data_IF_625985665838
#
_entry.id   IF_625985665838
#
_cell.length_a   1.000
_cell.length_b   1.000
_cell.length_c   1.000
_cell.angle_alpha   90.00
_cell.angle_beta   90.00
_cell.angle_gamma   90.00
#
_symmetry.space_group_name_H-M   'P 1'
#
loop_
_entity.id
_entity.type
_entity.pdbx_description
1 polymer ?
#
# COMPACT_ATOMS: atom_id res chain seq x y z
N UNK A 1 4.21 -17.19 -9.49
CA UNK A 1 3.49 -16.50 -7.97
C UNK A 1 4.21 -15.77 -7.18
N UNK A 2 5.14 -16.87 -6.23
CA UNK A 2 5.78 -16.97 -5.18
C UNK A 2 6.32 -15.42 -5.31
N UNK A 3 7.22 -15.02 -6.31
CA UNK A 3 7.82 -13.38 -6.84
C UNK A 3 6.46 -12.70 -7.13
N UNK A 4 5.72 -12.93 -7.54
CA UNK A 4 4.62 -11.41 -7.84
C UNK A 4 4.04 -11.36 -6.39
N UNK A 5 4.08 -12.35 -5.61
CA UNK A 5 3.37 -12.07 -4.51
C UNK A 5 4.41 -11.48 -2.87
N UNK A 6 5.33 -12.05 -3.38
CA UNK A 6 6.36 -11.32 -2.46
C UNK A 6 6.69 -9.50 -2.76
N UNK A 7 7.17 -9.63 -4.25
CA UNK A 7 7.54 -8.10 -4.79
C UNK A 7 6.24 -7.29 -4.48
N UNK A 8 4.85 -7.40 -4.73
CA UNK A 8 3.77 -6.38 -4.15
C UNK A 8 3.83 -6.84 -2.75
N UNK A 9 4.10 -7.12 -1.57
CA UNK A 9 4.33 -7.35 0.01
C UNK A 9 5.26 -6.33 0.06
N UNK A 10 6.30 -6.32 -0.89
CA UNK A 10 7.62 -5.75 -0.33
C UNK A 10 7.26 -3.89 -0.92
N UNK A 11 6.75 -4.02 -2.02
CA UNK A 11 6.19 -2.51 -2.39
C UNK A 11 5.15 -2.07 -1.79
N UNK A 12 4.26 -3.07 -1.07
CA UNK A 12 3.23 -2.27 -0.08
C UNK A 12 4.24 -2.11 1.85
N UNK A 13 5.00 -2.40 2.11
CA UNK A 13 6.20 -2.31 3.02
C UNK A 13 6.79 -1.40 3.00
N UNK A 14 6.93 -0.94 1.73
CA UNK A 14 7.93 0.61 1.09
C UNK A 14 7.28 1.12 1.67
N UNK A 15 6.06 1.48 0.86
CA UNK A 15 5.43 2.25 1.02
C UNK A 15 4.91 3.04 2.35
N UNK A 16 4.48 1.74 3.58
CA UNK A 16 4.07 1.67 4.51
C UNK A 16 5.61 2.91 5.39
N UNK A 17 6.63 2.28 5.50
CA UNK A 17 7.74 2.59 5.81
C UNK A 17 7.80 3.85 5.56
N UNK A 18 7.63 4.61 3.68
CA UNK A 18 7.93 6.08 3.97
C UNK A 18 6.86 6.57 4.23
N UNK A 19 5.78 5.89 4.43
CA UNK A 19 4.61 6.96 5.00
C UNK A 19 4.82 7.18 6.53
N UNK A 20 5.33 6.03 7.32
CA UNK A 20 5.40 6.25 8.99
C UNK A 20 6.57 7.25 8.96
N UNK A 21 7.99 6.76 8.08
CA UNK A 21 8.88 7.19 8.71
C UNK A 21 8.49 8.98 8.52
N UNK A 22 8.65 9.11 6.73
CA UNK A 22 8.27 10.38 6.55
C UNK A 22 7.47 11.44 7.15
N UNK A 23 6.29 10.42 7.92
CA UNK A 23 5.24 11.27 8.58
C UNK A 23 5.60 11.48 10.15
N UNK A 24 6.18 10.76 10.73
CA UNK A 24 7.32 11.07 12.03
C UNK A 24 7.72 12.13 11.64
N UNK A 25 9.22 12.12 11.10
CA UNK A 25 10.25 12.69 10.22
C UNK A 25 9.66 14.34 10.16
N UNK A 26 8.40 14.59 9.43
CA UNK A 26 7.78 15.70 8.87
C UNK A 26 7.34 16.73 10.34
N UNK A 27 6.15 15.72 11.37
CA UNK A 27 6.47 16.14 12.19
C UNK A 27 7.33 16.62 13.10
N UNK A 28 8.63 16.58 13.20
CA UNK A 28 9.61 16.78 13.15
C UNK A 28 10.31 17.74 12.49
N UNK A 29 9.94 18.41 12.13
CA UNK A 29 9.74 19.62 10.89
C UNK A 29 11.15 19.00 10.26
N UNK A 30 11.78 18.25 10.13
CA UNK A 30 12.78 17.88 8.92
C UNK A 30 12.09 18.11 7.71
N UNK A 31 12.86 18.19 6.73
CA UNK A 31 12.61 18.26 5.25
C UNK A 31 12.90 17.58 4.19
N UNK A 32 13.64 16.58 5.00
CA UNK A 32 13.19 14.83 4.38
C UNK A 32 12.08 13.91 4.31
N UNK A 33 11.73 14.11 5.92
CA UNK A 33 10.30 13.77 5.94
C UNK A 33 9.14 13.90 5.25
N UNK A 34 8.95 15.66 4.69
CA UNK A 34 8.11 15.97 4.39
C UNK A 34 8.76 15.68 2.44
N UNK A 35 9.89 15.31 2.31
CA UNK A 35 9.61 15.41 0.77
C UNK A 35 9.63 13.49 0.81
N UNK A 36 9.69 12.94 1.94
CA UNK A 36 9.37 11.42 2.03
C UNK A 36 7.68 11.19 1.40
N UNK A 37 7.05 12.27 2.36
CA UNK A 37 5.52 12.13 2.48
C UNK A 37 4.71 12.97 1.14
N UNK A 38 5.79 13.88 0.27
CA UNK A 38 5.46 13.97 -1.29
C UNK A 38 5.64 13.26 -2.39
N UNK A 39 6.43 11.92 -2.07
CA UNK A 39 6.77 11.04 -2.74
C UNK A 39 5.67 10.00 -2.89
N UNK A 40 4.99 9.28 -1.27
CA UNK A 40 3.95 8.86 -1.18
C UNK A 40 2.53 9.13 -1.53
N UNK A 41 2.48 10.94 -1.57
CA UNK A 41 1.64 11.47 -1.80
C UNK A 41 1.18 11.32 -3.60
N UNK A 42 2.11 11.72 -4.10
CA UNK A 42 2.32 11.68 -5.52
C UNK A 42 2.12 10.35 -6.50
N UNK A 43 3.03 9.38 -5.80
CA UNK A 43 3.09 8.02 -6.15
C UNK A 43 2.97 6.95 -5.81
N UNK A 44 1.65 7.27 -4.57
CA UNK A 44 1.92 5.77 -4.09
C UNK A 44 0.11 5.58 -4.54
N UNK A 45 -0.59 6.28 -4.75
CA UNK A 45 -1.99 6.06 -5.51
C UNK A 45 -1.49 4.96 -7.11
N UNK A 46 -0.36 5.06 -7.45
CA UNK A 46 0.43 4.38 -8.77
C UNK A 46 0.67 3.13 -7.96
N UNK A 47 1.84 3.12 -7.23
CA UNK A 47 1.99 1.97 -6.16
C UNK A 47 0.96 1.13 -6.07
N UNK A 48 0.59 2.42 -5.23
CA UNK A 48 -1.28 1.30 -4.85
C UNK A 48 -1.65 0.34 -6.23
N UNK A 49 -2.38 0.94 -6.68
CA UNK A 49 -3.20 0.10 -7.98
C UNK A 49 -2.08 -0.46 -8.42
N UNK A 50 -0.97 -0.57 -8.62
CA UNK A 50 0.23 -1.69 -9.29
C UNK A 50 -0.24 -3.05 -8.46
N UNK A 51 0.32 -2.46 -7.32
CA UNK A 51 -0.04 -3.40 -5.76
C UNK A 51 -1.21 -4.07 -5.98
N UNK A 52 -2.34 -3.55 -6.01
CA UNK A 52 -3.29 -4.35 -6.46
C UNK A 52 -3.87 -5.23 -7.93
N UNK A 53 -3.23 -4.80 -8.80
CA UNK A 53 -3.05 -5.10 -9.86
C UNK A 53 -2.30 -7.00 -10.08
N UNK A 54 -1.30 -6.79 -9.13
CA UNK A 54 -0.34 -7.85 -9.12
C UNK A 54 -0.92 -9.14 -8.25
N UNK A 55 -1.76 -8.36 -7.35
CA UNK A 55 -2.71 -9.43 -6.06
C UNK A 55 -3.65 -9.79 -6.82
N UNK A 56 -4.74 -9.38 -7.82
CA UNK A 56 -5.89 -9.58 -8.47
C UNK A 56 -5.10 -10.98 -9.38
N UNK A 57 -4.03 -10.76 -10.33
CA UNK A 57 -3.04 -11.57 -11.40
C UNK A 57 -2.78 -12.84 -10.58
N UNK A 58 -2.43 -12.12 -9.18
CA UNK A 58 -2.05 -13.96 -8.12
C UNK A 58 -3.39 -14.83 -8.20
N UNK A 59 -4.80 -13.93 -7.34
CA UNK A 59 -6.00 -14.29 -6.89
C UNK A 59 -6.31 -15.05 -8.47
N UNK A 60 -6.56 -14.43 -9.42
CA UNK A 60 -7.20 -15.24 -10.54
C UNK A 60 -6.17 -16.44 -10.63
N UNK A 61 -4.93 -16.49 -11.21
CA UNK A 61 -4.15 -17.54 -11.42
C UNK A 61 -3.99 -19.11 -10.09
N UNK A 62 -4.48 -18.33 -8.83
CA UNK A 62 -4.55 -18.86 -7.79
C UNK A 62 -5.86 -19.62 -8.50
N UNK A 63 -6.52 -19.24 -8.12
CA UNK A 63 -8.30 -19.24 -8.72
C UNK A 63 -8.46 -21.13 -8.50
N UNK A 64 -7.56 -21.72 -9.50
CA UNK A 64 -8.06 -23.59 -9.73
C UNK A 64 -8.31 -24.12 -8.87
N UNK A 65 -7.51 -23.63 -7.24
CA UNK A 65 -7.46 -24.46 -5.92
C UNK A 65 -7.02 -25.78 -5.75
N UNK A 66 -6.41 -26.25 -7.16
CA UNK A 66 -5.99 -27.62 -7.16
C UNK A 66 -5.39 -28.52 -6.12
N UNK A 67 -4.53 -27.65 -5.49
CA UNK A 67 -3.45 -27.88 -4.82
C UNK A 67 -3.17 -27.34 -3.29
N UNK A 68 -3.27 -27.58 -1.90
CA UNK A 68 -3.15 -27.51 -0.97
C UNK A 68 -2.26 -25.98 -1.06
N UNK A 69 -0.86 -25.62 -1.22
CA UNK A 69 -0.05 -24.47 -1.78
C UNK A 69 -0.77 -23.65 -2.42
N UNK A 70 -1.25 -24.06 -3.19
CA UNK A 70 -2.31 -23.03 -4.37
C UNK A 70 -3.59 -22.18 -3.08
N UNK A 71 -4.51 -23.11 -2.24
CA UNK A 71 -5.12 -22.55 -1.40
C UNK A 71 -4.39 -21.89 -0.95
N UNK A 72 -3.56 -21.90 0.12
CA UNK A 72 -2.52 -21.01 0.95
C UNK A 72 -2.52 -19.63 0.43
N UNK A 73 -1.68 -19.64 -0.86
CA UNK A 73 -1.36 -18.76 -1.57
C UNK A 73 -2.52 -17.29 -2.02
N UNK A 74 -4.14 -18.13 -2.03
CA UNK A 74 -4.87 -17.75 -2.27
C UNK A 74 -5.51 -17.28 -1.29
N UNK A 75 -5.37 -17.31 0.37
CA UNK A 75 -5.82 -16.93 1.36
C UNK A 75 -5.27 -15.92 1.31
N UNK A 76 -3.21 -15.83 1.55
CA UNK A 76 -2.73 -14.91 1.73
C UNK A 76 -2.82 -13.73 0.88
N UNK A 77 -3.36 -14.19 -0.76
CA UNK A 77 -3.39 -12.91 -1.34
C UNK A 77 -4.50 -11.91 -0.82
N UNK A 78 -5.71 -12.90 -0.16
CA UNK A 78 -6.93 -12.27 -0.03
C UNK A 78 -6.81 -11.45 1.27
N UNK A 79 -5.56 -11.79 2.47
CA UNK A 79 -5.63 -11.35 3.33
C UNK A 79 -4.58 -10.11 3.16
N UNK A 80 -3.56 -10.17 2.42
CA UNK A 80 -2.82 -9.28 2.03
C UNK A 80 -3.42 -8.12 1.21
N UNK A 81 -4.78 -8.20 0.28
CA UNK A 81 -5.96 -7.30 -0.03
C UNK A 81 -6.22 -6.60 1.27
N UNK A 82 -7.37 -7.02 2.09
CA UNK A 82 -7.66 -6.41 2.78
C UNK A 82 -6.56 -5.88 4.03
N UNK A 83 -5.21 -6.03 3.96
CA UNK A 83 -4.99 -5.57 4.72
C UNK A 83 -4.27 -4.02 4.19
N UNK A 84 -3.69 -4.13 2.59
CA UNK A 84 -3.88 -2.55 2.06
C UNK A 84 -4.83 -1.90 1.70
N UNK A 85 -5.85 -2.51 1.41
CA UNK A 85 -7.04 -1.64 1.69
C UNK A 85 -7.14 -0.72 2.83
N UNK A 86 -7.31 -1.08 3.83
CA UNK A 86 -6.99 -0.43 5.15
C UNK A 86 -5.91 0.52 5.25
N UNK A 87 -4.81 0.24 5.02
CA UNK A 87 -3.76 1.16 4.86
C UNK A 87 -3.76 2.16 3.67
N UNK A 88 -4.78 1.80 2.73
CA UNK A 88 -4.95 2.93 1.47
C UNK A 88 -5.83 4.02 1.96
N UNK A 89 -6.72 3.36 2.95
CA UNK A 89 -8.06 4.16 2.86
C UNK A 89 -7.59 5.16 4.41
N UNK A 90 -6.74 4.61 5.06
CA UNK A 90 -5.67 5.38 6.54
C UNK A 90 -5.20 7.12 5.94
N UNK A 91 -4.45 6.38 4.89
CA UNK A 91 -3.44 7.25 3.99
C UNK A 91 -3.82 8.46 3.47
N UNK A 92 -5.46 8.04 2.44
CA UNK A 92 -6.45 8.95 1.73
C UNK A 92 -7.03 9.77 2.83
N UNK A 93 -7.67 9.16 3.84
CA UNK A 93 -8.21 9.61 5.24
C UNK A 93 -7.40 10.59 5.80
N UNK A 94 -6.46 10.24 5.85
CA UNK A 94 -5.18 11.87 6.38
C UNK A 94 -5.10 13.25 5.06
N UNK A 95 -5.01 12.08 4.14
CA UNK A 95 -5.02 13.27 2.64
C UNK A 95 -5.93 14.18 2.57
N UNK A 96 -6.79 13.77 3.16
CA UNK A 96 -8.17 14.17 2.53
C UNK A 96 -8.57 15.54 3.66
N UNK A 97 -8.01 15.27 4.79
CA UNK A 97 -8.47 16.18 6.18
C UNK A 97 -7.14 17.25 5.72
N UNK A 98 -6.23 16.93 5.55
CA UNK A 98 -5.32 18.21 5.18
C UNK A 98 -5.77 18.63 4.14
N UNK A 99 -6.36 18.23 3.29
CA UNK A 99 -6.73 19.12 2.11
C UNK A 99 -7.66 19.68 2.33
N UNK A 100 -8.98 19.48 3.08
CA UNK A 100 -9.89 20.35 3.82
C UNK A 100 -9.36 21.27 4.73
N UNK A 101 -8.17 21.09 5.85
CA UNK A 101 -7.79 21.95 6.31
C UNK A 101 -7.58 23.32 5.64
N UNK A 102 -6.71 23.24 4.81
CA UNK A 102 -6.05 24.08 3.70
C UNK A 102 -7.08 25.01 2.69
N UNK A 103 -7.86 24.21 2.88
CA UNK A 103 -9.38 25.67 1.89
C UNK A 103 -9.71 26.09 3.01
N UNK A 104 -10.11 25.52 4.22
CA UNK A 104 -10.71 26.67 5.53
C UNK A 104 -10.24 27.87 5.77
N UNK A 105 -8.67 27.41 5.85
CA UNK A 105 -7.99 28.47 6.46
C UNK A 105 -7.34 29.52 5.92
#
# INVERSE_FOLDING_TARGET
>A
MKILLWGSIALDMLLLLCFVVGFSLGVGSSIIGFFMLGIVFRYGICLFIISVVFKFIALVLSFPRDTKDKKKYFSIALSSLFRLLFIGALIYGIYYIGKVMTAVG
#
